data_IF_121617221418
#
_entry.id   IF_121617221418
#
_cell.length_a   1.000
_cell.length_b   1.000
_cell.length_c   1.000
_cell.angle_alpha   90.00
_cell.angle_beta   90.00
_cell.angle_gamma   90.00
#
_symmetry.space_group_name_H-M   'P 1'
#
loop_
_entity.id
_entity.type
_entity.pdbx_description
1 polymer ?
#
# COMPACT_ATOMS: atom_id res chain seq x y z
N UNK A 1 -34.64 18.82 28.54
CA UNK A 1 -34.04 20.21 28.01
C UNK A 1 -33.14 20.48 26.73
N UNK A 2 -34.20 20.82 26.04
CA UNK A 2 -34.23 21.07 24.65
C UNK A 2 -33.49 20.23 23.61
N UNK A 3 -34.26 19.59 23.16
CA UNK A 3 -34.19 18.99 21.66
C UNK A 3 -34.25 19.98 20.57
N UNK A 4 -33.41 20.09 19.88
CA UNK A 4 -33.15 20.80 18.30
C UNK A 4 -33.92 20.02 17.81
N UNK A 5 -34.48 20.50 16.62
CA UNK A 5 -35.34 19.48 15.39
C UNK A 5 -34.24 18.90 14.27
N UNK A 6 -34.46 17.69 14.23
CA UNK A 6 -33.89 17.28 13.16
C UNK A 6 -34.80 17.25 11.91
N UNK A 7 -34.27 17.24 10.85
CA UNK A 7 -34.53 17.36 9.61
C UNK A 7 -34.38 16.03 8.83
N UNK A 8 -35.39 15.21 8.82
CA UNK A 8 -35.62 13.88 8.09
C UNK A 8 -35.67 14.20 6.22
N UNK A 9 -35.35 13.96 5.35
CA UNK A 9 -35.01 14.13 4.11
C UNK A 9 -35.44 12.90 3.61
N UNK A 10 -37.16 12.63 3.48
CA UNK A 10 -37.34 11.80 2.67
C UNK A 10 -37.49 12.19 0.94
N UNK A 11 -36.90 11.35 0.16
CA UNK A 11 -36.91 11.52 -1.35
C UNK A 11 -38.67 11.02 -1.68
N UNK A 12 -39.29 12.53 -1.64
CA UNK A 12 -40.68 11.72 -2.78
C UNK A 12 -40.47 12.05 -4.24
N UNK A 13 -40.49 10.96 -4.63
CA UNK A 13 -40.43 11.37 -6.43
C UNK A 13 -41.81 11.29 -6.83
N UNK A 14 -41.96 12.45 -7.30
CA UNK A 14 -43.28 12.27 -8.33
C UNK A 14 -43.15 12.88 -9.83
N UNK A 15 -43.24 12.26 -10.44
CA UNK A 15 -42.71 12.67 -12.05
C UNK A 15 -43.85 14.27 -12.24
N UNK A 16 -43.28 14.94 -13.05
CA UNK A 16 -43.73 15.63 -13.78
C UNK A 16 -43.57 15.82 -15.48
N UNK A 17 -44.23 15.35 -16.21
CA UNK A 17 -44.80 15.10 -17.89
C UNK A 17 -44.20 16.38 -18.75
N UNK A 18 -44.00 16.02 -19.70
CA UNK A 18 -43.42 17.17 -20.46
C UNK A 18 -44.74 17.71 -21.34
N UNK A 19 -44.41 18.71 -21.46
CA UNK A 19 -45.32 20.01 -22.29
C UNK A 19 -44.50 20.77 -23.53
N UNK A 20 -44.76 21.08 -24.68
CA UNK A 20 -44.19 21.50 -25.82
C UNK A 20 -44.79 23.12 -25.67
N UNK A 21 -44.06 24.26 -26.79
CA UNK A 21 -44.58 25.20 -27.51
C UNK A 21 -44.08 26.45 -26.92
N UNK A 22 -43.39 27.81 -27.78
CA UNK A 22 -43.60 27.66 -29.33
C UNK A 22 -43.23 29.50 -29.52
N UNK A 23 -42.74 29.39 -30.01
CA UNK A 23 -42.57 31.67 -31.43
C UNK A 23 -41.54 32.34 -30.01
N UNK A 24 -40.81 32.32 -31.66
CA UNK A 24 -40.12 33.25 -31.84
C UNK A 24 -40.08 35.10 -31.19
N UNK A 25 -38.99 35.37 -31.80
CA UNK A 25 -39.17 36.69 -31.74
C UNK A 25 -37.34 37.17 -31.74
N UNK A 26 -37.63 38.08 -33.24
CA UNK A 26 -35.90 39.06 -34.08
C UNK A 26 -35.54 39.40 -33.05
N UNK A 27 -34.06 40.06 -33.07
CA UNK A 27 -33.49 41.40 -33.07
C UNK A 27 -32.28 41.27 -33.98
N UNK A 28 -31.88 41.61 -35.12
CA UNK A 28 -30.56 42.29 -35.58
C UNK A 28 -29.74 43.48 -35.37
N UNK A 29 -28.84 43.32 -35.21
CA UNK A 29 -27.89 44.52 -35.72
C UNK A 29 -26.82 44.20 -35.59
N UNK A 30 -25.52 44.52 -36.20
CA UNK A 30 -24.37 44.49 -36.37
C UNK A 30 -22.96 43.90 -37.06
N UNK A 31 -23.08 43.92 -38.34
CA UNK A 31 -22.11 43.42 -39.39
C UNK A 31 -20.89 44.64 -39.42
N UNK A 32 -19.51 44.31 -39.42
CA UNK A 32 -18.28 44.39 -40.47
C UNK A 32 -17.87 43.39 -40.76
N UNK A 33 -17.68 43.52 -42.35
CA UNK A 33 -16.86 42.68 -42.98
C UNK A 33 -15.97 43.18 -43.92
N UNK A 34 -14.78 42.87 -43.90
CA UNK A 34 -13.65 42.71 -44.99
C UNK A 34 -12.55 41.79 -44.90
N UNK A 35 -12.49 40.68 -45.46
CA UNK A 35 -12.00 40.08 -46.28
C UNK A 35 -10.14 40.90 -46.93
N UNK A 36 -9.40 39.69 -46.90
CA UNK A 36 -9.19 39.05 -48.82
C UNK A 36 -7.62 38.68 -48.10
N UNK A 37 -7.46 36.76 -48.41
CA UNK A 37 -7.56 36.11 -49.83
C UNK A 37 -5.84 36.80 -50.46
N UNK A 38 -4.83 35.55 -50.51
CA UNK A 38 -4.72 34.72 -51.71
C UNK A 38 -3.01 34.17 -51.43
N UNK A 39 -2.73 32.74 -51.12
CA UNK A 39 -2.85 32.09 -52.30
C UNK A 39 -1.04 31.77 -53.69
N UNK A 40 -1.03 30.51 -53.88
CA UNK A 40 0.28 30.11 -55.12
C UNK A 40 1.89 30.28 -54.78
N UNK A 41 2.67 29.22 -54.83
CA UNK A 41 3.22 28.34 -55.66
C UNK A 41 4.55 28.76 -55.49
N UNK A 42 5.71 27.30 -56.19
CA UNK A 42 7.20 27.27 -55.48
C UNK A 42 7.80 27.18 -56.74
N UNK A 43 9.32 26.89 -56.52
CA UNK A 43 9.64 25.42 -57.19
C UNK A 43 10.78 24.74 -56.75
N UNK A 44 10.82 23.46 -56.76
CA UNK A 44 12.50 22.63 -57.17
C UNK A 44 13.27 22.57 -56.24
N UNK A 45 13.75 20.87 -56.27
CA UNK A 45 14.25 20.37 -56.61
C UNK A 45 16.04 20.31 -55.94
N UNK A 46 16.31 18.88 -55.24
CA UNK A 46 17.16 17.96 -55.84
C UNK A 46 17.16 16.28 -54.62
N UNK A 47 17.08 15.31 -55.76
CA UNK A 47 17.32 14.07 -55.25
C UNK A 47 18.67 13.98 -54.15
N UNK A 48 19.02 12.75 -53.31
CA UNK A 48 19.72 12.40 -53.10
C UNK A 48 19.42 10.97 -51.90
N UNK A 49 19.46 9.82 -52.08
CA UNK A 49 18.71 8.69 -50.94
C UNK A 49 20.05 8.00 -50.79
N UNK A 50 20.93 7.99 -49.45
CA UNK A 50 21.57 7.05 -48.60
C UNK A 50 20.91 6.53 -47.57
N UNK A 51 20.32 5.26 -47.62
CA UNK A 51 19.79 4.53 -46.26
C UNK A 51 21.09 4.36 -44.62
N UNK A 52 20.82 5.18 -43.35
CA UNK A 52 20.86 3.99 -42.42
C UNK A 52 20.17 4.55 -41.15
N UNK A 53 19.71 3.27 -40.73
CA UNK A 53 19.24 3.04 -39.26
C UNK A 53 20.01 4.07 -38.22
N UNK A 54 19.06 4.93 -37.17
CA UNK A 54 19.55 5.47 -36.19
C UNK A 54 18.66 5.60 -35.34
N UNK A 55 18.33 4.90 -33.88
CA UNK A 55 17.53 4.86 -32.79
C UNK A 55 17.55 6.08 -32.43
N UNK A 56 16.49 6.63 -32.15
CA UNK A 56 16.16 7.96 -31.42
C UNK A 56 15.67 7.85 -30.13
N UNK A 57 16.24 8.16 -28.90
CA UNK A 57 16.27 8.31 -27.65
C UNK A 57 15.38 9.87 -27.42
N UNK A 58 14.26 9.44 -26.90
CA UNK A 58 13.89 10.84 -26.67
C UNK A 58 13.43 11.19 -25.30
N UNK A 59 14.69 12.45 -24.80
CA UNK A 59 14.78 12.82 -24.03
C UNK A 59 13.65 14.80 -24.14
N UNK A 60 13.06 14.70 -23.16
CA UNK A 60 12.28 16.19 -23.12
C UNK A 60 12.47 16.88 -22.82
N UNK A 61 12.66 18.09 -24.10
CA UNK A 61 13.25 19.65 -23.54
C UNK A 61 12.33 20.21 -22.74
N UNK A 62 13.04 21.11 -21.84
CA UNK A 62 11.98 21.88 -20.20
C UNK A 62 13.50 23.14 -20.78
N UNK A 63 12.64 24.28 -20.86
CA UNK A 63 13.99 25.88 -21.56
C UNK A 63 14.08 26.36 -20.43
N UNK A 64 15.20 26.51 -19.40
CA UNK A 64 15.66 27.86 -18.80
C UNK A 64 16.66 27.72 -17.79
N UNK A 65 17.92 28.01 -18.44
CA UNK A 65 18.60 29.20 -17.05
C UNK A 65 20.18 29.36 -17.23
N UNK A 66 20.40 30.51 -18.16
CA UNK A 66 22.00 30.45 -18.64
C UNK A 66 22.48 31.02 -17.40
N UNK A 67 23.42 29.95 -16.51
CA UNK A 67 24.43 30.32 -15.20
C UNK A 67 25.15 29.15 -15.51
N UNK A 68 26.71 30.06 -15.17
CA UNK A 68 27.75 28.95 -14.82
C UNK A 68 28.47 28.20 -15.87
N UNK A 69 29.51 28.48 -16.73
CA UNK A 69 30.67 27.56 -17.22
C UNK A 69 31.36 28.85 -16.51
N UNK A 70 32.45 27.92 -15.50
CA UNK A 70 33.58 28.15 -15.49
C UNK A 70 34.50 28.01 -14.63
N UNK A 71 35.39 26.33 -14.52
CA UNK A 71 36.41 26.36 -14.33
C UNK A 71 36.15 24.91 -13.99
N UNK A 72 36.86 23.81 -14.38
CA UNK A 72 37.56 22.37 -13.94
C UNK A 72 38.86 22.28 -14.66
N UNK A 73 39.77 21.93 -13.87
CA UNK A 73 40.79 21.93 -14.23
C UNK A 73 41.00 20.50 -14.65
N UNK A 74 42.56 20.60 -15.99
CA UNK A 74 42.95 19.34 -16.36
C UNK A 74 43.55 17.99 -15.28
N UNK A 75 43.10 16.75 -15.41
CA UNK A 75 43.58 15.85 -14.86
C UNK A 75 44.31 15.00 -15.72
N UNK A 76 45.90 14.49 -16.07
CA UNK A 76 46.47 13.52 -16.90
C UNK A 76 45.55 11.96 -16.93
N UNK A 77 46.09 11.73 -18.70
CA UNK A 77 45.35 10.77 -18.92
C UNK A 77 46.78 9.26 -18.58
N UNK A 78 46.89 8.28 -17.69
CA UNK A 78 47.84 7.59 -17.77
C UNK A 78 47.09 6.00 -18.26
N UNK A 79 47.31 5.38 -19.40
CA UNK A 79 47.55 4.35 -19.66
C UNK A 79 47.71 3.08 -18.71
N UNK A 80 46.58 2.10 -18.87
CA UNK A 80 47.17 0.81 -18.26
C UNK A 80 46.40 -0.72 -19.23
N UNK A 81 47.36 -1.49 -19.50
CA UNK A 81 46.58 -2.64 -20.55
C UNK A 81 46.34 -3.60 -19.25
N UNK A 82 44.82 -3.94 -20.19
CA UNK A 82 43.75 -4.98 -19.88
C UNK A 82 44.47 -6.08 -20.75
N UNK A 83 45.04 -7.13 -19.84
CA UNK A 83 45.25 -8.55 -20.50
C UNK A 83 44.16 -9.29 -20.65
N UNK A 84 43.33 -9.88 -21.55
CA UNK A 84 42.58 -10.73 -22.01
C UNK A 84 42.38 -12.25 -21.19
N UNK A 85 41.56 -12.53 -20.55
CA UNK A 85 41.03 -13.88 -19.88
C UNK A 85 40.04 -14.35 -20.76
N UNK A 86 39.98 -15.48 -21.37
CA UNK A 86 38.70 -16.08 -21.75
C UNK A 86 37.94 -16.66 -20.79
N UNK A 87 36.72 -16.00 -20.81
CA UNK A 87 35.57 -16.94 -19.90
C UNK A 87 34.94 -17.60 -20.86
N UNK A 88 35.26 -18.45 -21.91
CA UNK A 88 34.16 -19.31 -22.35
C UNK A 88 33.16 -20.25 -21.35
N UNK A 89 32.66 -19.85 -20.47
CA UNK A 89 31.69 -21.08 -19.66
C UNK A 89 30.90 -19.97 -18.66
N UNK A 90 30.18 -18.98 -18.69
CA UNK A 90 29.50 -18.40 -18.08
C UNK A 90 28.22 -17.83 -18.71
N UNK A 91 28.36 -17.77 -20.08
CA UNK A 91 26.98 -16.96 -20.84
C UNK A 91 26.16 -18.46 -21.28
N UNK A 92 24.77 -18.61 -20.65
CA UNK A 92 23.79 -19.16 -21.49
C UNK A 92 22.90 -19.83 -20.02
N UNK A 93 22.66 -18.47 -19.23
CA UNK A 93 20.97 -18.00 -18.40
C UNK A 93 20.82 -16.78 -18.44
N UNK A 94 20.70 -16.12 -19.29
CA UNK A 94 20.03 -14.92 -19.89
C UNK A 94 19.01 -14.92 -20.19
N UNK A 95 17.63 -16.32 -20.09
CA UNK A 95 16.50 -15.84 -20.41
C UNK A 95 15.38 -14.94 -19.79
N UNK A 96 15.47 -13.82 -20.55
CA UNK A 96 14.69 -12.96 -20.44
C UNK A 96 13.80 -12.75 -19.36
N UNK A 97 14.54 -11.33 -18.63
CA UNK A 97 13.50 -10.49 -17.74
C UNK A 97 12.54 -10.16 -18.40
N UNK A 98 11.25 -10.60 -18.13
CA UNK A 98 10.22 -10.12 -18.51
C UNK A 98 10.04 -8.80 -17.28
N UNK A 99 9.77 -7.89 -17.77
CA UNK A 99 9.14 -6.79 -16.55
C UNK A 99 8.42 -6.99 -15.99
N UNK A 100 7.88 -8.04 -15.46
CA UNK A 100 6.76 -8.25 -14.80
C UNK A 100 6.25 -7.40 -13.17
N UNK A 101 5.44 -6.52 -13.15
CA UNK A 101 5.36 -5.55 -12.27
C UNK A 101 4.00 -6.29 -11.23
N UNK A 102 4.31 -5.76 -10.07
CA UNK A 102 3.30 -6.13 -9.05
C UNK A 102 2.05 -6.10 -9.18
N UNK A 103 1.35 -5.08 -10.28
CA UNK A 103 -0.05 -5.43 -10.46
C UNK A 103 -0.03 -6.16 -11.42
N UNK A 104 0.62 -7.09 -12.46
CA UNK A 104 0.44 -8.23 -13.04
C UNK A 104 0.68 -9.38 -12.54
N UNK A 105 0.97 -9.04 -11.28
CA UNK A 105 1.56 -10.40 -10.62
C UNK A 105 0.17 -10.80 -9.96
N UNK A 106 -0.34 -9.74 -9.08
CA UNK A 106 -1.53 -9.94 -8.75
C UNK A 106 -2.77 -10.39 -9.35
N UNK A 107 -2.69 -9.81 -11.05
CA UNK A 107 -3.82 -9.93 -11.57
C UNK A 107 -3.86 -11.52 -12.37
N UNK A 108 -2.63 -12.02 -12.07
CA UNK A 108 -2.21 -13.49 -12.41
C UNK A 108 -3.19 -14.23 -11.76
N UNK A 109 -2.73 -13.89 -10.24
CA UNK A 109 -3.24 -14.97 -8.91
C UNK A 109 -4.86 -14.82 -9.07
N UNK A 110 -5.62 -13.51 -9.32
CA UNK A 110 -6.86 -13.39 -9.41
C UNK A 110 -7.28 -13.85 -10.48
N UNK A 111 -7.04 -14.10 -11.27
CA UNK A 111 -7.67 -14.96 -12.83
C UNK A 111 -8.47 -16.37 -12.55
N UNK A 112 -8.13 -17.22 -11.33
CA UNK A 112 -8.85 -18.31 -11.02
C UNK A 112 -10.29 -17.64 -10.44
N UNK A 113 -11.04 -16.05 -10.17
CA UNK A 113 -11.42 -16.35 -9.27
C UNK A 113 -12.48 -16.16 -9.89
N UNK A 114 -13.87 -16.86 -9.32
CA UNK A 114 -15.00 -17.12 -10.29
C UNK A 114 -16.07 -15.74 -10.14
N UNK A 115 -16.50 -15.19 -10.81
CA UNK A 115 -17.45 -13.40 -10.61
C UNK A 115 -18.91 -14.10 -11.02
N UNK A 116 -19.06 -15.50 -11.16
CA UNK A 116 -20.63 -16.20 -11.07
C UNK A 116 -21.00 -16.15 -9.52
N UNK A 117 -20.09 -16.74 -8.79
CA UNK A 117 -20.39 -17.33 -7.44
C UNK A 117 -19.43 -16.18 -6.62
N UNK A 118 -19.94 -16.52 -4.82
CA UNK A 118 -19.78 -15.79 -4.34
C UNK A 118 -19.93 -16.45 -2.85
N UNK A 119 -18.51 -15.84 -2.02
CA UNK A 119 -18.19 -16.66 -1.15
C UNK A 119 -19.02 -15.67 0.36
N UNK A 120 -20.12 -15.45 0.95
CA UNK A 120 -20.50 -14.03 1.71
C UNK A 120 -19.92 -14.26 3.02
N UNK A 121 -19.70 -13.15 3.41
CA UNK A 121 -19.57 -12.09 4.69
C UNK A 121 -20.16 -11.50 5.64
N UNK A 122 -20.54 -12.05 6.66
CA UNK A 122 -21.07 -10.93 7.30
C UNK A 122 -20.99 -9.89 8.54
N UNK A 123 -20.50 -8.85 9.34
CA UNK A 123 -19.08 -8.45 9.32
C UNK A 123 -20.29 -7.36 9.88
N UNK A 124 -19.38 -7.22 11.61
CA UNK A 124 -19.76 -6.24 12.39
C UNK A 124 -18.43 -5.21 12.36
N UNK A 125 -18.51 -4.04 12.55
CA UNK A 125 -17.20 -3.36 12.44
C UNK A 125 -16.75 -3.31 13.72
N UNK A 126 -17.69 -3.27 14.59
CA UNK A 126 -17.32 -3.68 16.29
C UNK A 126 -16.65 -4.84 16.42
N UNK A 127 -16.79 -6.10 15.66
CA UNK A 127 -16.34 -7.61 15.48
C UNK A 127 -15.99 -7.90 14.50
N UNK A 128 -14.80 -7.26 14.06
CA UNK A 128 -14.67 -7.50 12.42
C UNK A 128 -14.23 -9.18 12.61
N UNK A 129 -13.62 -9.05 13.92
CA UNK A 129 -12.30 -10.62 13.90
C UNK A 129 -13.33 -12.01 13.81
N UNK A 130 -14.11 -11.99 15.12
CA UNK A 130 -15.22 -12.59 14.94
C UNK A 130 -15.97 -12.97 13.50
N UNK A 131 -16.46 -11.51 13.18
CA UNK A 131 -17.17 -12.05 11.65
C UNK A 131 -15.94 -12.57 10.20
N UNK A 132 -15.08 -12.42 10.38
CA UNK A 132 -14.06 -12.76 9.37
C UNK A 132 -13.71 -14.08 9.66
N UNK A 133 -13.95 -15.12 11.21
CA UNK A 133 -13.25 -16.42 10.74
C UNK A 133 -14.69 -16.84 10.48
N UNK A 134 -15.73 -16.49 11.31
CA UNK A 134 -16.93 -16.93 10.79
C UNK A 134 -17.26 -17.64 9.32
N UNK A 135 -16.70 -16.24 8.44
CA UNK A 135 -17.13 -16.34 7.07
C UNK A 135 -15.52 -17.66 6.47
N UNK A 136 -14.69 -17.11 6.66
CA UNK A 136 -13.92 -18.24 6.13
C UNK A 136 -13.55 -19.65 6.28
N UNK A 137 -14.51 -20.24 7.46
CA UNK A 137 -14.70 -21.09 7.78
C UNK A 137 -16.05 -22.19 7.51
N UNK A 138 -16.60 -21.01 6.89
CA UNK A 138 -17.67 -21.12 5.89
C UNK A 138 -17.60 -23.07 5.29
N UNK A 139 -18.30 -23.81 5.28
CA UNK A 139 -18.59 -25.08 4.61
C UNK A 139 -18.69 -24.72 2.82
N UNK A 140 -19.57 -23.44 2.31
CA UNK A 140 -19.62 -22.35 1.59
C UNK A 140 -18.86 -21.88 1.17
N UNK A 141 -17.90 -21.39 1.89
CA UNK A 141 -16.24 -20.29 1.31
C UNK A 141 -15.68 -21.35 0.52
N UNK A 142 -14.96 -20.15 -0.29
CA UNK A 142 -14.10 -20.30 -1.22
C UNK A 142 -12.95 -18.97 -1.72
N UNK A 143 -11.62 -19.20 -1.59
CA UNK A 143 -11.18 -18.72 -1.64
C UNK A 143 -10.96 -18.18 -3.42
N UNK A 144 -11.62 -19.04 -4.71
CA UNK A 144 -11.60 -18.69 -5.57
C UNK A 144 -13.17 -18.19 -6.48
N UNK A 145 -13.83 -17.79 -5.30
CA UNK A 145 -15.16 -16.97 -5.64
C UNK A 145 -15.14 -15.28 -5.00
N UNK A 146 -16.10 -14.57 -6.05
CA UNK A 146 -15.84 -13.36 -5.42
C UNK A 146 -16.49 -13.52 -3.48
N UNK A 147 -15.54 -12.38 -3.20
CA UNK A 147 -16.54 -12.22 -1.61
C UNK A 147 -17.87 -11.01 -1.66
N UNK A 148 -18.67 -11.55 -1.32
CA UNK A 148 -19.78 -10.36 -1.01
C UNK A 148 -20.03 -10.01 0.48
N UNK A 149 -19.42 -9.19 0.56
CA UNK A 149 -19.40 -8.28 2.22
C UNK A 149 -20.56 -7.53 2.60
N UNK A 150 -21.24 -8.12 3.62
CA UNK A 150 -22.49 -7.14 4.58
C UNK A 150 -21.75 -6.85 5.61
N UNK A 151 -21.95 -5.39 5.71
CA UNK A 151 -22.17 -5.06 7.13
C UNK A 151 -23.26 -5.02 7.80
N UNK A 152 -23.41 -5.22 9.23
CA UNK A 152 -24.31 -4.95 9.90
C UNK A 152 -24.08 -3.47 10.79
N UNK A 153 -25.36 -2.58 10.73
CA UNK A 153 -25.23 -1.37 11.37
C UNK A 153 -25.60 -2.19 12.75
N UNK A 154 -25.03 -0.68 13.22
CA UNK A 154 -25.63 -0.54 15.27
C UNK A 154 -27.16 -0.87 15.04
N UNK A 155 -28.04 -0.48 14.53
CA UNK A 155 -29.44 -0.61 14.21
C UNK A 155 -29.95 -1.66 14.47
N UNK A 156 -29.04 -2.93 14.38
CA UNK A 156 -29.80 -4.03 13.82
C UNK A 156 -29.98 -4.28 11.44
N UNK A 157 -29.73 -3.70 11.43
CA UNK A 157 -30.31 -3.27 10.01
C UNK A 157 -29.38 -3.65 8.77
N UNK A 158 -30.07 -4.33 7.92
CA UNK A 158 -28.76 -4.55 6.92
C UNK A 158 -28.83 -3.69 5.95
N UNK A 159 -27.08 -3.05 5.88
CA UNK A 159 -27.08 -1.67 5.22
C UNK A 159 -27.13 -2.93 3.30
N UNK A 160 -27.73 -2.01 2.39
CA UNK A 160 -28.30 -2.84 1.53
C UNK A 160 -27.48 -2.25 0.12
N UNK A 161 -25.87 -2.59 0.29
CA UNK A 161 -24.82 -2.37 -0.50
C UNK A 161 -25.08 -3.38 -1.68
N UNK A 162 -25.27 -2.84 -2.94
CA UNK A 162 -24.26 -4.48 -4.20
C UNK A 162 -23.24 -4.42 -3.52
N UNK A 163 -22.44 -5.33 -3.61
CA UNK A 163 -21.16 -5.47 -3.49
C UNK A 163 -20.48 -5.20 -4.81
N UNK A 164 -19.98 -4.26 -5.19
CA UNK A 164 -18.93 -3.72 -6.09
C UNK A 164 -17.77 -3.41 -5.99
N UNK A 165 -17.14 -4.22 -4.75
CA UNK A 165 -15.83 -3.98 -4.43
C UNK A 165 -15.70 -3.37 -3.57
N UNK A 166 -16.47 -1.85 -3.01
CA UNK A 166 -16.45 -0.83 -1.66
C UNK A 166 -16.47 -1.50 -0.49
N UNK A 167 -17.40 -2.31 0.01
CA UNK A 167 -18.07 -3.33 1.26
C UNK A 167 -16.31 -4.34 1.45
N UNK A 168 -16.25 -4.87 0.06
CA UNK A 168 -15.33 -5.88 -0.19
C UNK A 168 -13.65 -5.41 0.42
N UNK A 169 -13.38 -4.02 -0.03
CA UNK A 169 -12.11 -3.32 0.41
C UNK A 169 -11.87 -2.97 1.71
N UNK A 170 -12.85 -2.45 2.05
CA UNK A 170 -13.08 -1.64 3.38
C UNK A 170 -13.06 -2.97 4.63
N UNK A 171 -13.54 -4.19 4.32
CA UNK A 171 -13.59 -5.36 5.53
C UNK A 171 -12.33 -5.96 5.44
N UNK A 172 -11.71 -5.80 4.04
CA UNK A 172 -10.12 -6.23 3.78
C UNK A 172 -9.32 -5.32 4.61
N UNK A 173 -9.60 -4.36 4.41
CA UNK A 173 -8.56 -2.89 5.68
C UNK A 173 -8.87 -3.30 7.22
N UNK A 174 -10.23 -3.29 7.71
CA UNK A 174 -10.38 -4.09 8.83
C UNK A 174 -9.90 -5.00 9.27
N UNK A 175 -10.20 -6.10 8.67
CA UNK A 175 -9.09 -7.06 8.87
C UNK A 175 -7.65 -7.17 8.96
N UNK A 176 -6.88 -6.79 8.20
CA UNK A 176 -5.71 -5.76 8.31
C UNK A 176 -5.24 -5.61 9.76
N UNK A 177 -6.03 -4.55 9.96
CA UNK A 177 -6.04 -3.65 11.47
C UNK A 177 -6.09 -5.00 12.31
N UNK A 178 -6.95 -5.80 12.15
CA UNK A 178 -7.46 -6.30 13.23
C UNK A 178 -6.70 -7.35 13.65
N UNK A 179 -5.76 -7.79 12.51
CA UNK A 179 -5.39 -9.19 12.93
C UNK A 179 -3.96 -8.89 13.17
N UNK A 180 -3.10 -7.80 12.89
CA UNK A 180 -1.57 -7.29 13.35
C UNK A 180 -1.58 -7.46 15.09
N UNK A 181 -2.95 -7.23 15.78
CA UNK A 181 -3.09 -7.18 17.02
C UNK A 181 -3.32 -8.68 17.94
N UNK A 182 -3.40 -9.35 16.85
CA UNK A 182 -3.45 -10.91 17.31
C UNK A 182 -2.66 -11.88 18.17
N UNK A 183 -2.86 -12.52 19.31
CA UNK A 183 -1.77 -12.78 19.97
C UNK A 183 -0.52 -14.03 19.64
N UNK A 184 -0.71 -13.61 18.24
CA UNK A 184 -0.25 -14.83 17.18
C UNK A 184 0.89 -14.29 16.96
N UNK A 185 0.93 -12.67 17.11
CA UNK A 185 2.29 -12.52 16.94
C UNK A 185 2.78 -11.58 17.77
N UNK A 186 4.14 -11.19 17.48
CA UNK A 186 4.94 -10.52 18.89
C UNK A 186 5.79 -9.71 18.15
N UNK A 187 6.31 -9.19 18.87
CA UNK A 187 7.79 -8.04 18.25
C UNK A 187 7.11 -6.65 18.42
N UNK A 188 8.40 -5.25 18.02
CA UNK A 188 7.30 -3.99 17.75
C UNK A 188 6.41 -3.59 16.66
N UNK A 189 6.23 -2.37 16.96
CA UNK A 189 5.56 -2.22 15.77
C UNK A 189 6.21 -1.79 14.35
N UNK A 190 5.33 -2.65 13.22
CA UNK A 190 6.07 -3.02 11.82
C UNK A 190 6.97 -4.30 12.20
N UNK A 191 7.46 -4.68 12.72
CA UNK A 191 8.64 -5.96 12.79
C UNK A 191 7.68 -6.67 13.41
N UNK A 192 6.89 -7.14 13.49
CA UNK A 192 6.12 -8.48 13.87
C UNK A 192 5.91 -9.76 13.31
N UNK A 193 6.82 -11.00 14.44
CA UNK A 193 7.02 -12.04 14.10
C UNK A 193 6.14 -13.20 14.84
N UNK A 194 5.78 -14.40 14.37
CA UNK A 194 4.95 -15.35 14.49
C UNK A 194 5.69 -15.90 15.98
N UNK A 195 4.48 -15.69 16.98
CA UNK A 195 4.63 -16.78 18.47
C UNK A 195 3.79 -17.77 18.52
N UNK A 196 4.30 -18.75 19.09
CA UNK A 196 3.69 -19.93 19.96
C UNK A 196 2.30 -19.65 20.73
N UNK A 197 1.04 -20.06 20.28
CA UNK A 197 0.14 -19.74 20.90
C UNK A 197 -0.80 -20.62 21.59
N UNK A 198 -0.84 -21.88 22.78
CA UNK A 198 -1.68 -22.98 22.20
C UNK A 198 -2.72 -23.22 22.18
N UNK A 199 -3.46 -22.13 22.72
CA UNK A 199 -5.36 -21.65 21.82
C UNK A 199 -5.47 -21.61 20.76
N UNK A 200 -4.57 -20.64 20.27
CA UNK A 200 -4.36 -20.21 18.53
C UNK A 200 -4.06 -22.05 17.82
N UNK A 201 -3.48 -22.32 18.06
CA UNK A 201 -3.15 -23.56 17.84
C UNK A 201 -4.16 -24.87 17.68
N UNK A 202 -5.08 -24.06 18.44
CA UNK A 202 -6.04 -25.68 18.65
C UNK A 202 -7.58 -25.24 17.53
N UNK A 203 -7.37 -23.63 17.14
CA UNK A 203 -8.05 -22.74 16.45
C UNK A 203 -7.82 -22.63 15.00
N UNK A 204 -6.49 -23.43 14.92
CA UNK A 204 -6.43 -23.04 13.69
C UNK A 204 -5.84 -21.66 12.58
N UNK A 205 -5.45 -20.79 13.82
CA UNK A 205 -5.53 -19.25 13.84
C UNK A 205 -4.51 -19.31 12.88
N UNK A 206 -2.92 -19.76 12.79
CA UNK A 206 -2.28 -19.49 12.11
C UNK A 206 -2.49 -19.81 10.67
N UNK A 207 -2.81 -20.62 10.16
CA UNK A 207 -3.42 -21.34 9.06
C UNK A 207 -4.68 -20.16 8.36
N UNK A 208 -5.25 -19.66 9.47
CA UNK A 208 -6.39 -18.48 8.49
C UNK A 208 -6.06 -17.82 8.72
N UNK A 209 -4.76 -17.13 9.32
CA UNK A 209 -3.97 -16.03 9.45
C UNK A 209 -3.54 -15.87 7.99
N UNK A 210 -3.05 -16.68 7.80
CA UNK A 210 -2.34 -17.13 6.32
C UNK A 210 -3.02 -16.79 5.39
N UNK A 211 -4.05 -17.52 5.09
CA UNK A 211 -5.30 -17.74 4.11
C UNK A 211 -5.54 -16.00 4.26
N UNK A 212 -6.08 -15.19 5.21
CA UNK A 212 -6.68 -13.95 5.09
C UNK A 212 -5.71 -12.86 4.58
N UNK A 213 -4.59 -12.75 4.95
CA UNK A 213 -3.30 -12.47 4.33
C UNK A 213 -3.46 -12.35 2.56
N UNK A 214 -3.47 -13.62 2.51
CA UNK A 214 -3.44 -14.09 0.82
C UNK A 214 -4.31 -13.78 -0.64
N UNK A 215 -5.66 -13.66 0.34
CA UNK A 215 -6.92 -13.59 0.11
C UNK A 215 -6.92 -12.16 0.12
N UNK A 216 -7.09 -10.97 1.57
CA UNK A 216 -6.90 -10.08 1.20
C UNK A 216 -5.82 -9.21 -0.03
N UNK A 217 -4.57 -9.58 -0.19
CA UNK A 217 -4.21 -9.20 -0.84
C UNK A 217 -4.30 -9.28 -2.59
N UNK A 218 -4.54 -10.47 -3.08
CA UNK A 218 -5.45 -10.94 -4.18
C UNK A 218 -6.86 -10.85 -4.77
N UNK A 219 -7.60 -10.38 -3.72
CA UNK A 219 -9.16 -9.64 -3.81
C UNK A 219 -8.88 -8.29 -4.11
N UNK A 220 -7.61 -7.46 -3.96
CA UNK A 220 -7.61 -6.59 -4.23
C UNK A 220 -7.72 -5.53 -2.67
N UNK A 221 -7.32 -6.04 -2.17
CA UNK A 221 -7.51 -5.56 -0.48
C UNK A 221 -5.86 -5.08 0.12
N UNK A 222 -5.37 -4.47 0.83
CA UNK A 222 -4.34 -4.50 1.64
C UNK A 222 -3.38 -5.29 1.97
N UNK A 223 -2.44 -5.47 2.41
CA UNK A 223 -0.98 -6.57 2.80
C UNK A 223 -1.42 -6.16 3.89
N UNK A 224 -0.96 -6.75 4.70
CA UNK A 224 -0.05 -6.36 6.36
C UNK A 224 0.21 -5.65 6.56
N UNK A 225 1.31 -5.22 6.19
CA UNK A 225 2.67 -4.10 6.01
C UNK A 225 2.77 -4.06 7.99
N UNK A 226 2.69 -4.89 8.73
CA UNK A 226 3.18 -4.94 9.94
C UNK A 226 4.06 -6.38 10.20
N UNK A 227 4.61 -7.40 9.06
CA UNK A 227 5.55 -8.13 9.42
C UNK A 227 6.85 -7.53 9.21
N UNK A 228 8.07 -8.71 10.13
CA UNK A 228 9.05 -8.73 9.87
C UNK A 228 9.57 -9.14 8.58
N UNK A 229 11.05 -8.31 8.69
CA UNK A 229 11.14 -8.92 7.39
C UNK A 229 12.37 -10.05 7.23
N UNK A 230 12.83 -10.47 8.71
CA UNK A 230 13.21 -11.65 8.38
C UNK A 230 12.18 -13.20 8.41
N UNK A 231 11.29 -12.75 9.13
CA UNK A 231 10.14 -13.55 8.75
C UNK A 231 9.57 -13.77 7.48
N UNK A 232 9.27 -12.50 6.14
CA UNK A 232 8.97 -12.47 4.91
C UNK A 232 10.06 -13.39 4.51
N UNK A 233 11.55 -12.64 4.77
CA UNK A 233 12.35 -13.46 4.12
C UNK A 233 12.65 -15.22 4.45
N UNK A 234 12.22 -15.72 5.21
CA UNK A 234 11.91 -16.96 5.75
C UNK A 234 11.01 -17.66 4.68
N UNK A 235 9.58 -17.16 4.88
CA UNK A 235 8.31 -17.33 4.19
C UNK A 235 8.91 -17.32 2.55
N UNK A 236 9.74 -16.61 2.38
CA UNK A 236 9.91 -16.39 0.73
C UNK A 236 11.41 -17.44 0.14
N UNK A 237 11.24 -18.60 0.96
CA UNK A 237 12.71 -19.29 0.88
C UNK A 237 13.82 -18.62 0.80
N UNK A 238 14.19 -17.63 1.42
CA UNK A 238 15.76 -16.75 1.11
C UNK A 238 16.60 -16.73 2.60
N UNK A 239 17.65 -17.14 2.24
CA UNK A 239 18.61 -17.68 2.99
C UNK A 239 19.11 -16.76 4.71
N UNK A 240 18.88 -15.10 3.88
CA UNK A 240 19.38 -14.20 4.80
C UNK A 240 18.88 -13.66 6.18
N UNK A 241 19.29 -14.01 6.82
CA UNK A 241 18.52 -13.19 8.43
C UNK A 241 19.46 -12.10 8.82
N UNK A 242 18.84 -11.40 9.56
CA UNK A 242 19.53 -10.16 9.96
C UNK A 242 18.70 -9.42 11.19
N UNK A 243 17.93 -10.37 11.99
CA UNK A 243 17.47 -9.90 12.72
C UNK A 243 18.29 -9.16 14.65
N UNK A 244 18.19 -7.75 14.50
CA UNK A 244 18.41 -7.37 16.12
C UNK A 244 17.81 -7.72 17.28
N UNK A 245 18.66 -7.70 18.58
CA UNK A 245 17.75 -7.93 19.83
C UNK A 245 16.61 -6.62 20.01
N UNK A 246 16.68 -6.03 19.37
CA UNK A 246 15.75 -4.69 19.61
C UNK A 246 14.12 -5.12 19.21
N UNK A 247 14.38 -6.38 18.46
CA UNK A 247 12.95 -7.03 18.11
C UNK A 247 11.91 -7.98 19.26
N UNK A 248 13.62 -8.22 20.08
CA UNK A 248 12.34 -8.99 21.63
C UNK A 248 11.88 -8.12 22.17
N UNK A 249 10.79 -8.25 22.42
CA UNK A 249 9.75 -7.76 23.51
C UNK A 249 9.83 -8.57 24.62
N UNK A 250 10.43 -9.78 25.14
CA UNK A 250 10.50 -10.48 26.25
C UNK A 250 12.00 -10.08 26.78
N UNK A 251 11.41 -9.27 28.07
CA UNK A 251 12.66 -8.31 28.63
C UNK A 251 13.71 -9.13 29.21
N UNK A 252 13.38 -9.96 29.96
CA UNK A 252 14.70 -11.18 30.37
C UNK A 252 15.27 -11.55 29.38
N UNK A 253 14.76 -12.22 27.68
CA UNK A 253 15.67 -12.37 26.90
C UNK A 253 16.22 -11.45 26.41
N UNK A 254 15.60 -10.15 25.93
CA UNK A 254 16.14 -8.88 25.46
C UNK A 254 17.72 -8.25 26.21
N UNK A 255 17.43 -8.51 28.05
CA UNK A 255 19.06 -8.26 28.45
C UNK A 255 19.74 -8.85 28.27
N UNK A 256 20.05 -10.44 28.68
CA UNK A 256 20.27 -11.85 28.49
C UNK A 256 21.14 -11.41 27.54
N UNK A 257 20.10 -11.37 26.10
CA UNK A 257 20.99 -11.23 24.82
C UNK A 257 21.66 -9.61 24.77
N UNK A 258 21.45 -8.68 25.53
CA UNK A 258 22.17 -7.45 25.37
C UNK A 258 23.70 -7.80 26.32
N UNK A 259 23.29 -8.16 27.80
CA UNK A 259 24.20 -8.30 28.16
C UNK A 259 25.63 -9.21 27.45
N UNK A 260 24.97 -10.90 27.00
CA UNK A 260 25.93 -11.31 26.09
C UNK A 260 27.15 -10.10 25.05
N UNK A 261 25.88 -9.48 23.92
CA UNK A 261 26.53 -8.56 23.44
C UNK A 261 27.53 -7.58 23.76
N UNK A 262 27.03 -6.77 25.10
CA UNK A 262 27.69 -5.66 25.54
C UNK A 262 29.22 -6.32 26.77
N UNK A 263 29.00 -7.97 27.16
CA UNK A 263 29.78 -8.24 27.56
C UNK A 263 31.34 -7.92 27.65
N UNK A 264 31.85 -6.98 26.53
CA UNK A 264 33.13 -6.16 26.14
C UNK A 264 32.76 -4.47 26.07
N UNK A 265 31.80 -3.98 26.49
CA UNK A 265 31.69 -2.81 26.54
C UNK A 265 31.79 -2.36 28.10
N UNK A 266 31.88 -2.87 29.30
CA UNK A 266 31.57 -2.60 30.49
C UNK A 266 33.13 -2.90 31.00
N UNK A 267 34.17 -2.85 30.60
CA UNK A 267 35.28 -3.51 31.38
C UNK A 267 35.59 -1.69 31.63
N UNK A 268 35.79 -1.64 32.55
CA UNK A 268 36.85 -0.74 33.32
C UNK A 268 38.60 -0.94 33.10
N UNK A 269 38.83 -1.88 32.65
CA UNK A 269 39.89 -1.98 32.33
C UNK A 269 40.64 -1.87 30.90
N UNK A 270 41.13 -0.98 30.48
CA UNK A 270 41.82 -0.54 29.03
C UNK A 270 42.78 -2.00 29.14
N UNK A 271 42.79 -1.68 28.24
CA UNK A 271 43.84 -3.51 27.16
C UNK A 271 43.15 -4.70 27.71
N UNK A 272 42.32 -5.39 27.79
CA UNK A 272 42.07 -6.58 27.39
C UNK A 272 40.38 -6.83 27.64
N UNK A 273 40.17 -7.28 26.02
CA UNK A 273 39.03 -8.02 25.61
C UNK A 273 39.04 -9.62 25.88
N UNK A 274 39.20 -10.01 27.48
CA UNK A 274 38.86 -10.95 28.03
C UNK A 274 37.39 -12.15 27.11
N UNK A 275 37.85 -13.33 26.65
CA UNK A 275 37.04 -14.17 26.27
C UNK A 275 36.46 -14.81 27.43
N UNK A 276 37.30 -14.59 28.97
CA UNK A 276 36.61 -15.36 29.70
C UNK A 276 35.38 -14.14 30.58
N UNK A 277 35.40 -12.97 30.24
CA UNK A 277 34.00 -12.14 30.54
C UNK A 277 32.98 -12.62 29.85
N UNK A 278 33.09 -13.12 28.35
CA UNK A 278 32.43 -13.02 27.40
C UNK A 278 31.65 -14.98 27.92
N UNK A 279 32.97 -15.75 28.35
CA UNK A 279 32.74 -16.97 28.99
C UNK A 279 31.71 -16.58 29.82
N UNK A 280 32.11 -15.95 30.50
CA UNK A 280 31.05 -15.70 32.46
C UNK A 280 29.67 -15.35 31.70
N UNK A 281 29.73 -14.52 31.31
CA UNK A 281 28.30 -14.40 30.54
C UNK A 281 27.48 -15.14 29.56
N UNK A 282 28.12 -15.89 29.05
CA UNK A 282 27.46 -17.15 28.12
C UNK A 282 27.17 -18.03 29.20
N UNK A 283 27.72 -18.49 30.61
CA UNK A 283 27.29 -19.46 31.38
C UNK A 283 26.48 -19.36 32.53
N UNK A 284 26.18 -17.51 32.57
CA UNK A 284 25.56 -16.68 33.60
C UNK A 284 23.95 -17.48 32.84
N UNK A 285 23.84 -17.05 31.32
CA UNK A 285 22.66 -16.80 30.83
C UNK A 285 22.84 -18.43 30.14
N UNK A 286 23.32 -19.60 30.61
CA UNK A 286 23.32 -20.81 30.32
C UNK A 286 22.26 -21.61 29.63
N UNK A 287 21.10 -21.53 30.80
CA UNK A 287 20.04 -22.52 30.66
C UNK A 287 19.11 -21.63 29.39
N UNK A 288 18.90 -20.49 28.94
CA UNK A 288 18.28 -20.01 28.20
C UNK A 288 19.32 -20.28 26.70
N UNK A 289 20.49 -20.62 26.83
CA UNK A 289 21.22 -20.79 25.58
C UNK A 289 21.10 -22.12 25.21
N UNK A 290 21.05 -22.95 26.12
CA UNK A 290 21.20 -24.77 26.06
C UNK A 290 19.73 -25.07 25.58
N UNK A 291 18.57 -24.10 26.02
CA UNK A 291 17.31 -24.41 25.50
C UNK A 291 17.10 -24.05 23.59
N UNK A 292 17.88 -23.14 23.25
CA UNK A 292 18.06 -22.78 21.75
C UNK A 292 19.03 -23.65 21.14
N UNK A 293 19.97 -24.43 21.87
CA UNK A 293 21.15 -25.29 21.12
C UNK A 293 22.16 -24.07 21.01
N UNK A 294 22.55 -22.72 21.17
CA UNK A 294 23.51 -21.98 21.31
C UNK A 294 24.57 -22.14 22.19
N UNK A 295 24.33 -22.85 22.84
CA UNK A 295 25.87 -22.80 24.12
C UNK A 295 26.81 -23.80 23.56
N UNK A 296 27.50 -22.99 23.71
CA UNK A 296 28.97 -24.03 22.89
C UNK A 296 30.27 -23.17 24.12
N UNK A 297 31.56 -23.57 23.32
CA UNK A 297 32.64 -23.47 23.83
C UNK A 297 33.35 -21.69 23.56
N UNK A 298 33.14 -20.63 23.89
CA UNK A 298 33.87 -19.66 23.53
C UNK A 298 35.25 -19.46 23.23
N UNK A 299 36.03 -19.35 21.94
CA UNK A 299 37.19 -19.16 21.71
C UNK A 299 37.65 -18.20 21.81
N UNK A 300 37.05 -16.75 21.19
CA UNK A 300 37.28 -15.45 20.93
C UNK A 300 36.35 -14.61 21.42
N UNK A 301 36.20 -12.83 21.27
CA UNK A 301 35.64 -12.29 21.26
C UNK A 301 34.70 -11.77 20.15
N UNK A 302 34.85 -12.04 18.66
CA UNK A 302 34.35 -12.21 17.45
C UNK A 302 32.76 -13.41 17.82
N UNK A 303 33.13 -14.42 17.80
CA UNK A 303 31.75 -15.12 18.21
C UNK A 303 30.34 -14.67 18.94
N UNK A 304 30.72 -14.14 19.95
CA UNK A 304 29.48 -13.01 20.47
C UNK A 304 28.74 -12.84 19.00
N UNK A 305 28.90 -12.34 18.52
CA UNK A 305 27.60 -12.16 16.93
C UNK A 305 27.08 -13.11 16.75
N UNK A 306 27.93 -14.57 16.71
CA UNK A 306 27.48 -15.81 15.99
C UNK A 306 26.35 -16.03 17.45
N UNK A 307 26.66 -16.33 18.60
CA UNK A 307 26.15 -16.42 19.33
C UNK A 307 25.04 -15.75 19.61
N UNK A 308 24.50 -14.76 19.53
CA UNK A 308 23.53 -14.14 19.70
C UNK A 308 22.46 -13.98 18.02
N UNK A 309 23.27 -13.96 16.95
CA UNK A 309 22.40 -14.06 15.75
C UNK A 309 21.79 -15.97 15.85
N UNK A 310 22.51 -16.64 15.80
CA UNK A 310 21.82 -17.92 16.03
C UNK A 310 20.99 -18.19 17.23
N UNK A 311 21.11 -17.78 18.48
CA UNK A 311 20.03 -17.60 19.62
C UNK A 311 18.27 -16.88 18.96
N UNK A 312 18.63 -15.51 18.42
CA UNK A 312 17.20 -15.13 17.32
C UNK A 312 16.77 -15.61 16.57
N UNK A 313 17.46 -16.27 15.66
CA UNK A 313 16.79 -17.13 14.18
C UNK A 313 16.44 -18.32 15.51
N UNK A 314 16.98 -18.72 16.11
CA UNK A 314 16.30 -20.10 16.84
C UNK A 314 14.98 -19.56 17.65
N UNK A 315 14.83 -18.05 18.06
CA UNK A 315 13.95 -17.81 18.94
C UNK A 315 12.66 -16.90 17.97
N UNK A 316 12.97 -16.94 17.17
CA UNK A 316 12.03 -16.08 15.77
C UNK A 316 11.32 -17.30 14.68
N UNK A 317 12.53 -18.25 14.52
CA UNK A 317 12.12 -19.35 13.50
C UNK A 317 12.33 -20.14 14.09
N UNK A 318 13.34 -21.08 14.72
CA UNK A 318 12.95 -22.03 15.19
C UNK A 318 12.44 -22.68 16.36
N UNK A 319 11.78 -21.91 17.16
CA UNK A 319 10.58 -22.13 18.36
C UNK A 319 9.57 -22.24 17.81
N UNK A 320 9.38 -21.61 16.75
CA UNK A 320 7.77 -21.27 15.77
C UNK A 320 7.55 -21.87 14.96
N UNK A 321 8.78 -22.65 14.04
CA UNK A 321 8.44 -23.36 12.89
C UNK A 321 7.30 -24.05 12.92
N UNK A 322 6.75 -24.98 13.44
CA UNK A 322 5.52 -25.65 13.73
C UNK A 322 4.31 -24.23 13.02
N UNK A 323 3.98 -23.50 13.93
CA UNK A 323 3.19 -22.32 13.59
C UNK A 323 3.17 -21.60 12.30
N UNK A 324 4.40 -21.51 11.47
CA UNK A 324 5.07 -21.01 10.54
C UNK A 324 4.53 -21.75 9.90
N UNK A 325 4.59 -22.67 9.83
CA UNK A 325 4.40 -23.88 9.07
C UNK A 325 2.95 -23.88 8.53
N UNK A 326 2.05 -24.24 9.79
CA UNK A 326 0.53 -23.46 9.45
C UNK A 326 0.51 -22.40 8.71
N UNK A 327 1.14 -21.44 9.15
CA UNK A 327 0.93 -20.46 8.34
C UNK A 327 1.39 -20.06 6.77
N UNK A 328 2.32 -20.79 6.79
CA UNK A 328 2.65 -21.10 5.39
C UNK A 328 1.27 -21.67 4.47
N UNK A 329 1.12 -22.85 5.36
CA UNK A 329 -0.13 -23.33 4.41
C UNK A 329 -1.56 -22.87 3.99
N UNK A 330 -1.60 -21.92 4.69
CA UNK A 330 -2.30 -20.46 4.87
C UNK A 330 -2.26 -19.26 3.67
N UNK A 331 -1.00 -19.41 3.71
CA UNK A 331 -0.91 -18.25 3.05
C UNK A 331 -0.50 -18.99 1.28
N UNK A 332 -0.65 -19.88 1.39
CA UNK A 332 -0.31 -20.95 0.27
C UNK A 332 -2.04 -20.42 -0.68
N UNK A 333 -3.04 -20.15 0.26
CA UNK A 333 -3.80 -19.76 -0.66
C UNK A 333 -3.50 -19.01 -1.67
N UNK A 334 -5.06 -19.23 -3.28
CA UNK A 334 -4.75 -18.67 -4.21
C UNK A 334 -3.11 -18.46 -5.06
N UNK A 335 -2.27 -19.56 -4.54
CA UNK A 335 -0.55 -19.43 -4.96
C UNK A 335 -0.03 -18.25 -4.54
N UNK A 336 -0.44 -17.94 -3.31
CA UNK A 336 0.31 -16.12 -2.80
C UNK A 336 1.71 -16.60 -2.82
N UNK A 337 1.72 -17.55 -1.54
CA UNK A 337 3.57 -18.17 -1.50
C UNK A 337 3.83 -18.48 -2.31
N UNK A 338 3.64 -19.00 -3.46
CA UNK A 338 4.53 -19.62 -4.30
C UNK A 338 4.71 -18.37 -5.46
N UNK A 339 3.75 -17.40 -5.48
CA UNK A 339 4.39 -16.38 -6.19
C UNK A 339 5.61 -15.16 -5.02
N UNK A 340 5.41 -15.43 -3.97
CA UNK A 340 5.97 -15.19 -2.86
C UNK A 340 7.50 -15.01 -3.34
N UNK A 341 7.80 -16.76 -3.26
CA UNK A 341 8.91 -17.28 -3.30
C UNK A 341 9.66 -16.67 -4.83
N UNK A 342 8.86 -17.06 -5.71
CA UNK A 342 8.78 -16.63 -7.25
C UNK A 342 9.92 -15.02 -7.25
N UNK A 343 8.70 -14.06 -6.73
CA UNK A 343 8.46 -12.79 -7.16
C UNK A 343 9.05 -12.06 -5.50
N UNK A 344 10.34 -12.19 -4.61
CA UNK A 344 10.30 -11.91 -3.64
C UNK A 344 11.14 -10.28 -3.19
N UNK A 345 11.32 -10.23 -4.37
CA UNK A 345 11.47 -8.11 -4.27
C UNK A 345 10.44 -7.19 -4.30
N UNK A 346 9.14 -7.95 -5.08
CA UNK A 346 7.71 -7.47 -4.97
C UNK A 346 7.07 -7.55 -4.40
N UNK A 347 7.12 -8.80 -4.10
CA UNK A 347 5.90 -9.87 -2.68
C UNK A 347 6.58 -8.83 -1.50
N UNK A 348 7.38 -8.73 -0.86
CA UNK A 348 7.86 -8.91 0.43
C UNK A 348 7.60 -7.26 0.89
N UNK A 349 7.63 -6.68 0.11
CA UNK A 349 7.08 -5.16 0.72
C UNK A 349 5.72 -5.33 0.64
N UNK A 350 4.91 -5.92 0.45
CA UNK A 350 3.13 -5.98 0.56
C UNK A 350 3.03 -6.29 1.83
N UNK A 351 4.20 -7.21 2.49
CA UNK A 351 4.02 -7.78 3.80
C UNK A 351 4.51 -7.00 4.68
N UNK A 352 5.88 -6.53 4.69
CA UNK A 352 6.81 -6.16 5.57
C UNK A 352 6.29 -4.44 5.70
N UNK A 353 6.30 -3.90 6.95
CA UNK A 353 5.98 -2.35 6.87
C UNK A 353 6.82 -1.49 6.03
N UNK A 354 6.40 -0.55 5.72
CA UNK A 354 7.28 0.88 4.92
C UNK A 354 7.23 1.77 5.98
N UNK A 355 8.19 2.73 6.13
CA UNK A 355 7.80 3.76 6.63
C UNK A 355 7.33 4.90 5.66
N UNK A 356 7.29 3.95 4.43
CA UNK A 356 6.66 5.33 3.55
C UNK A 356 5.61 5.62 3.24
N UNK A 357 5.32 6.80 4.08
CA UNK A 357 3.96 7.41 4.38
C UNK A 357 3.37 7.53 2.78
N UNK A 358 1.51 8.06 2.64
CA UNK A 358 1.34 8.69 1.43
C UNK A 358 1.68 10.33 1.68
N UNK A 359 2.14 10.23 0.30
CA UNK A 359 2.30 11.77 0.08
C UNK A 359 1.01 12.41 -1.02
N UNK A 360 0.62 13.84 -0.69
CA UNK A 360 0.03 14.60 -1.52
C UNK A 360 -0.03 14.58 -2.97
N UNK A 361 1.17 14.25 -3.46
CA UNK A 361 1.38 14.43 -4.83
C UNK A 361 1.11 12.80 -4.99
N UNK A 362 1.35 11.86 -4.30
CA UNK A 362 0.95 10.44 -4.78
C UNK A 362 -0.50 10.75 -4.96
N UNK A 363 -1.84 10.79 -4.10
CA UNK A 363 -3.29 11.35 -4.00
C UNK A 363 -3.41 12.28 -5.48
N UNK A 364 -2.69 13.32 -5.73
CA UNK A 364 -3.04 14.24 -6.38
C UNK A 364 -2.66 13.59 -8.11
N UNK A 365 -1.66 12.46 -7.98
CA UNK A 365 -1.48 11.57 -9.25
C UNK A 365 -2.72 10.92 -9.39
N UNK A 366 -2.83 10.09 -8.24
CA UNK A 366 -3.87 9.21 -8.53
C UNK A 366 -5.14 9.42 -9.09
N UNK A 367 -5.88 10.22 -8.58
CA UNK A 367 -7.18 10.98 -8.91
C UNK A 367 -7.31 11.72 -9.91
N UNK A 368 -7.89 11.53 -11.26
CA UNK A 368 -8.39 12.07 -12.56
C UNK A 368 -9.43 12.43 -12.34
N UNK A 369 -9.53 13.59 -12.67
CA UNK A 369 -10.62 14.73 -12.93
C UNK A 369 -11.25 14.67 -14.13
N UNK A 370 -12.81 14.33 -13.60
CA UNK A 370 -13.63 14.74 -14.83
C UNK A 370 -14.45 16.05 -15.21
N UNK A 371 -13.65 16.70 -16.15
CA UNK A 371 -14.29 18.31 -16.61
C UNK A 371 -14.78 18.61 -17.35
N UNK A 372 -15.72 19.08 -17.36
CA UNK A 372 -16.48 20.42 -18.18
C UNK A 372 -15.98 20.90 -19.80
N UNK A 373 -16.66 20.89 -20.18
CA UNK A 373 -15.68 21.14 -21.77
C UNK A 373 -14.98 22.71 -21.20
N UNK A 374 -13.74 22.48 -22.10
CA UNK A 374 -13.38 24.35 -21.98
C UNK A 374 -13.89 25.26 -22.43
N UNK A 375 -14.16 26.32 -21.65
CA UNK A 375 -14.41 27.77 -21.55
C UNK A 375 -15.89 27.73 -21.07
N UNK A 376 -16.19 26.75 -20.67
CA UNK A 376 -17.95 26.92 -20.10
C UNK A 376 -17.47 27.60 -18.49
N UNK A 377 -18.83 27.96 -17.88
CA UNK A 377 -18.57 28.62 -16.72
C UNK A 377 -18.23 27.52 -15.61
N UNK A 378 -18.83 26.33 -15.76
CA UNK A 378 -18.29 25.32 -14.62
C UNK A 378 -17.26 25.06 -14.79
N UNK A 379 -16.62 24.92 -15.92
CA UNK A 379 -14.85 24.67 -16.13
C UNK A 379 -14.10 25.76 -14.76
N UNK A 380 -14.44 27.23 -14.96
CA UNK A 380 -13.74 27.76 -14.11
C UNK A 380 -13.50 27.41 -12.52
N UNK A 381 -15.35 26.80 -12.13
CA UNK A 381 -15.09 26.68 -10.82
C UNK A 381 -14.45 25.21 -10.31
N UNK A 382 -14.92 24.48 -11.49
CA UNK A 382 -14.00 22.81 -11.37
C UNK A 382 -12.59 23.37 -11.49
N UNK A 383 -12.21 24.00 -12.08
CA UNK A 383 -10.34 24.49 -12.22
C UNK A 383 -9.54 25.21 -10.24
N UNK A 384 -10.84 26.19 -10.01
CA UNK A 384 -10.66 26.59 -8.91
C UNK A 384 -10.66 25.50 -7.39
N UNK A 385 -11.67 24.44 -8.04
CA UNK A 385 -11.53 22.99 -6.65
C UNK A 385 -10.39 22.55 -6.78
N UNK A 386 -10.15 22.43 -8.12
CA UNK A 386 -8.48 21.54 -8.13
C UNK A 386 -7.79 22.19 -7.37
N UNK A 387 -7.34 23.67 -7.62
CA UNK A 387 -6.30 23.83 -6.43
C UNK A 387 -6.95 24.37 -5.28
N UNK A 388 -7.38 23.81 -4.63
CA UNK A 388 -8.37 23.53 -3.37
C UNK A 388 -8.00 22.48 -3.43
N UNK A 389 -7.83 21.45 -4.33
CA UNK A 389 -8.11 19.81 -3.39
C UNK A 389 -6.24 19.46 -3.38
N UNK A 390 -5.27 20.26 -4.04
CA UNK A 390 -3.75 20.18 -4.19
C UNK A 390 -3.13 21.27 -2.84
N UNK A 391 -3.76 22.06 -2.65
CA UNK A 391 -3.76 22.74 -1.73
C UNK A 391 -3.91 21.96 0.22
N UNK A 392 -5.50 21.17 -0.34
CA UNK A 392 -6.09 20.25 1.07
C UNK A 392 -5.17 19.11 1.25
N UNK A 393 -4.54 18.39 0.17
CA UNK A 393 -3.99 17.05 0.56
C UNK A 393 -2.37 17.82 0.94
N UNK A 394 -2.01 19.30 0.75
CA UNK A 394 -1.04 19.09 1.28
C UNK A 394 -1.30 19.45 3.06
N UNK A 395 -2.30 20.13 3.15
CA UNK A 395 -2.47 20.88 4.19
C UNK A 395 -2.30 18.89 5.18
N UNK A 396 -3.36 17.93 4.74
CA UNK A 396 -3.26 16.52 5.25
C UNK A 396 -1.87 15.76 5.58
N UNK A 397 -0.69 16.24 4.54
CA UNK A 397 0.50 15.64 4.23
C UNK A 397 1.22 16.68 5.49
N UNK A 398 1.22 17.53 5.72
CA UNK A 398 1.09 18.61 7.11
C UNK A 398 0.81 18.68 8.22
N UNK A 399 -0.07 17.76 8.23
CA UNK A 399 -1.34 17.31 9.59
C UNK A 399 -1.43 18.70 9.59
N UNK A 400 -2.15 19.47 8.93
CA UNK A 400 -2.83 20.51 9.07
C UNK A 400 -4.51 20.75 9.19
N UNK A 401 -5.14 19.78 9.00
CA UNK A 401 -6.60 19.09 8.63
C UNK A 401 -6.68 18.46 9.82
N UNK A 402 -8.38 18.07 9.83
CA UNK A 402 -8.61 17.10 10.72
C UNK A 402 -8.53 15.68 10.16
N UNK A 403 -8.30 15.39 9.16
CA UNK A 403 -8.54 14.84 8.39
C UNK A 403 -7.04 13.86 8.25
N UNK A 404 -6.30 12.35 7.90
CA UNK A 404 -5.10 12.07 6.93
C UNK A 404 -5.59 11.90 5.53
N UNK A 405 -4.05 11.66 4.98
CA UNK A 405 -4.63 11.64 3.36
C UNK A 405 -4.78 10.10 3.41
N UNK A 406 -4.62 9.05 4.23
CA UNK A 406 -4.92 7.54 4.85
C UNK A 406 -6.49 7.57 4.74
N UNK A 407 -7.21 8.59 6.01
CA UNK A 407 -8.54 8.66 5.78
C UNK A 407 -9.25 8.91 4.20
N UNK A 408 -8.61 10.14 3.56
CA UNK A 408 -9.37 10.71 2.30
C UNK A 408 -9.11 9.80 1.24
N UNK A 409 -7.86 8.88 1.50
CA UNK A 409 -8.06 7.39 0.76
C UNK A 409 -9.24 6.44 1.16
N UNK A 410 -9.31 6.49 2.29
CA UNK A 410 -10.16 5.33 2.76
C UNK A 410 -11.71 5.69 2.83
N UNK A 411 -12.07 7.11 2.48
CA UNK A 411 -12.98 8.23 2.09
C UNK A 411 -14.23 7.59 0.86
N UNK A 412 -12.61 7.47 -0.17
CA UNK A 412 -12.93 7.58 -1.80
C UNK A 412 -12.83 6.37 -2.34
N UNK A 413 -12.15 5.33 -1.50
CA UNK A 413 -11.81 3.93 -2.04
C UNK A 413 -12.31 2.69 -1.07
N UNK A 414 -12.47 3.13 0.10
CA UNK A 414 -12.27 1.52 1.01
C UNK A 414 -11.58 1.03 1.26
N UNK A 415 -10.15 1.76 1.42
CA UNK A 415 -8.09 1.13 1.47
C UNK A 415 -7.81 2.56 2.17
N UNK A 416 -6.90 2.21 3.05
CA UNK A 416 -6.00 3.09 4.02
C UNK A 416 -4.49 3.24 3.10
N UNK A 417 -4.73 2.10 2.25
CA UNK A 417 -2.73 1.77 1.26
C UNK A 417 -3.59 1.62 0.10
N UNK A 418 -2.75 2.15 -0.53
CA UNK A 418 -2.46 1.55 -2.20
C UNK A 418 -2.57 -0.47 -2.60
N UNK A 419 -3.32 -0.99 -3.02
CA UNK A 419 -3.69 -2.26 -3.37
C UNK A 419 -2.55 -2.24 -4.13
N UNK A 420 -1.84 -3.50 -3.58
CA UNK A 420 -0.66 -4.10 -4.76
C UNK A 420 -1.32 -4.48 -6.24
N UNK A 421 -2.60 -4.72 -5.80
CA UNK A 421 -2.93 -4.77 -7.61
C UNK A 421 -3.19 -3.34 -8.60
N UNK A 422 -2.37 -2.44 -8.10
CA UNK A 422 -3.69 -0.98 -8.47
C UNK A 422 -4.86 -1.57 -8.28
N UNK A 423 -5.34 -0.02 -8.49
CA UNK A 423 -7.24 0.60 -8.92
C UNK A 423 -7.77 -0.10 -9.87
N UNK A 424 -8.71 -0.95 -10.16
CA UNK A 424 -9.57 -1.17 -11.15
C UNK A 424 -10.80 -0.49 -10.75
N UNK A 425 -11.80 0.02 -10.91
CA UNK A 425 -11.59 1.43 -11.64
C UNK A 425 -10.61 2.12 -11.40
N UNK A 426 -9.73 2.84 -12.00
CA UNK A 426 -8.77 4.32 -11.81
C UNK A 426 -9.92 5.02 -10.78
N UNK A 427 -8.78 5.77 -9.77
CA UNK A 427 -9.83 6.20 -9.57
C UNK A 427 -9.74 8.08 -10.09
N UNK A 428 -11.32 8.66 -9.59
CA UNK A 428 -11.76 9.90 -10.38
C UNK A 428 -12.32 10.69 -9.71
N UNK A 429 -11.94 11.97 -10.31
CA UNK A 429 -12.58 13.19 -9.63
C UNK A 429 -13.85 13.25 -10.48
N UNK A 430 -14.86 13.83 -9.60
CA UNK A 430 -16.47 14.75 -10.30
C UNK A 430 -16.83 16.18 -9.23
N UNK A 431 -17.25 16.77 -10.05
CA UNK A 431 -17.90 18.07 -9.29
C UNK A 431 -19.13 18.16 -9.08
N UNK A 432 -19.81 18.30 -7.36
CA UNK A 432 -20.90 18.63 -6.74
C UNK A 432 -21.40 20.20 -7.08
N UNK A 433 -22.39 20.49 -7.40
CA UNK A 433 -23.22 21.46 -7.63
C UNK A 433 -23.84 21.94 -6.22
N UNK A 434 -24.84 20.70 -5.80
CA UNK A 434 -25.78 21.29 -4.87
C UNK A 434 -25.70 20.41 -3.53
N UNK A 435 -24.33 20.33 -3.29
CA UNK A 435 -23.73 19.84 -1.83
C UNK A 435 -22.74 20.88 -1.80
N UNK A 436 -22.67 21.04 0.16
CA UNK A 436 -21.62 21.71 0.24
C UNK A 436 -20.56 20.91 1.05
N UNK A 437 -20.72 19.30 1.27
CA UNK A 437 -20.27 18.06 1.62
C UNK A 437 -19.49 17.19 0.51
N UNK A 438 -18.34 16.90 0.44
CA UNK A 438 -17.38 15.61 -0.15
C UNK A 438 -18.46 14.69 -0.77
N UNK A 439 -18.74 14.01 -1.46
CA UNK A 439 -19.28 12.48 -1.43
C UNK A 439 -18.26 11.42 -2.01
N UNK A 440 -18.57 10.04 -1.97
CA UNK A 440 -17.33 9.32 -2.23
C UNK A 440 -18.32 8.20 -2.92
N UNK A 441 -18.06 7.62 -4.27
CA UNK A 441 -18.47 6.16 -4.80
C UNK A 441 -17.37 5.02 -4.38
N UNK A 442 -17.11 4.44 -3.21
CA UNK A 442 -16.27 3.40 -2.93
C UNK A 442 -15.77 2.50 -4.04
N UNK A 443 -16.76 2.01 -4.46
CA UNK A 443 -17.54 1.05 -5.90
C UNK A 443 -16.76 1.28 -7.22
N UNK A 444 -16.92 2.92 -7.16
CA UNK A 444 -16.08 3.42 -8.56
C UNK A 444 -14.52 3.94 -8.44
N UNK A 445 -14.45 4.12 -7.29
CA UNK A 445 -13.70 4.78 -6.51
C UNK A 445 -13.53 6.31 -7.51
N UNK A 446 -14.71 7.03 -6.89
CA UNK A 446 -14.89 8.14 -7.40
C UNK A 446 -14.88 8.95 -6.20
N UNK A 447 -14.14 10.27 -5.99
CA UNK A 447 -14.57 11.25 -4.98
C UNK A 447 -15.28 12.47 -5.51
N UNK A 448 -16.02 13.07 -5.08
CA UNK A 448 -16.81 14.21 -5.41
C UNK A 448 -16.77 15.29 -4.32
N UNK A 449 -16.44 16.12 -5.52
CA UNK A 449 -15.75 17.26 -4.53
C UNK A 449 -16.92 18.43 -4.97
N UNK A 450 -17.43 18.92 -3.78
CA UNK A 450 -17.65 20.38 -3.67
C UNK A 450 -17.08 21.43 -4.11
N UNK A 451 -18.24 22.79 -5.33
CA UNK A 451 -17.99 23.51 -5.80
C UNK A 451 -18.11 24.77 -5.10
N UNK A 452 -17.21 25.74 -4.05
CA UNK A 452 -16.82 26.16 -2.73
C UNK A 452 -15.97 27.64 -3.29
N UNK A 453 -16.71 28.67 -2.60
CA UNK A 453 -16.63 29.97 -2.74
C UNK A 453 -15.24 30.48 -2.42
N UNK A 454 -14.80 29.50 -1.57
CA UNK A 454 -12.89 29.89 -1.20
C UNK A 454 -12.40 28.40 -0.31
N UNK A 455 -11.12 28.25 -0.32
CA UNK A 455 -10.26 27.41 0.20
C UNK A 455 -10.88 27.06 1.72
N UNK A 456 -10.78 27.85 2.86
CA UNK A 456 -11.05 27.70 3.94
C UNK A 456 -12.31 27.24 4.10
N UNK A 457 -13.62 27.73 3.36
CA UNK A 457 -14.82 27.23 3.79
C UNK A 457 -14.79 25.17 3.01
N UNK A 458 -14.09 25.25 1.89
CA UNK A 458 -13.06 23.75 1.14
C UNK A 458 -13.01 23.02 2.24
N UNK A 459 -12.20 23.49 3.01
CA UNK A 459 -10.95 22.57 3.72
C UNK A 459 -12.11 22.34 4.85
N UNK A 460 -12.98 23.30 5.68
CA UNK A 460 -13.89 23.12 7.02
C UNK A 460 -14.74 21.77 6.23
N UNK A 461 -15.58 22.26 5.00
CA UNK A 461 -16.35 21.05 4.34
C UNK A 461 -15.79 19.82 4.51
N UNK A 462 -14.73 19.44 3.80
CA UNK A 462 -14.21 18.44 3.47
C UNK A 462 -13.75 17.67 4.85
N UNK A 463 -13.22 18.14 6.06
CA UNK A 463 -12.97 17.78 7.43
C UNK A 463 -14.18 17.26 7.56
N UNK A 464 -15.30 18.26 8.14
CA UNK A 464 -16.56 17.85 8.27
C UNK A 464 -17.13 16.22 7.91
N UNK A 465 -17.46 16.30 6.00
CA UNK A 465 -18.06 15.42 5.42
C UNK A 465 -17.19 14.27 5.81
N UNK A 466 -15.90 13.83 5.89
CA UNK A 466 -15.30 12.76 6.14
C UNK A 466 -15.20 12.01 7.15
N UNK A 467 -15.33 12.85 8.27
CA UNK A 467 -15.29 12.25 9.95
C UNK A 467 -16.61 12.08 10.07
N UNK A 468 -17.80 12.63 9.47
CA UNK A 468 -19.07 12.23 9.61
C UNK A 468 -19.40 11.04 8.79
N UNK A 469 -19.00 10.56 7.96
CA UNK A 469 -19.73 9.76 7.18
C UNK A 469 -19.75 8.52 7.29
N UNK A 470 -20.88 7.38 7.79
CA UNK A 470 -21.03 6.21 8.46
C UNK A 470 -20.43 5.20 7.82
N UNK A 471 -19.11 3.96 8.20
CA UNK A 471 -19.17 3.30 7.87
C UNK A 471 -17.62 3.40 7.35
N UNK A 472 -16.64 4.37 8.03
CA UNK A 472 -15.03 4.86 7.45
C UNK A 472 -14.05 4.66 8.41
N UNK A 473 -14.59 3.92 9.64
CA UNK A 473 -13.98 3.55 10.80
C UNK A 473 -13.45 4.43 11.48
N UNK A 474 -13.91 6.15 11.61
CA UNK A 474 -14.02 7.30 12.23
C UNK A 474 -15.32 7.34 13.67
N UNK A 475 -15.09 6.73 14.70
CA UNK A 475 -15.67 6.70 15.83
C UNK A 475 -14.73 6.47 17.36
#
# INVERSE_FOLDING_TARGET
MDEGPYILLYPDCSEVVNEGTGHSSTTQHGQIVISDTEDMGPPKTNTTRLLATDILTWELSFPNSTYTDLYAPCVEEEDEELVAVNMTSLLDTEMEEMNVTLPAIIANLSQPIDHGRVSRFNISRANVWDGAVRGFKRTSYSENCDMLVKFTDDAGVFEEGIDSGGPRREFLSLLMKNLKDRPIFDGPDGHRFLVYNANAVREDEYYLAGKMIAVSVVHGGPGPHFLSEDLVRYLAGQPSFKATVNLITDEEVGKALEEVRSAYSNCVIENAASVDALREMTMRHSTMLQTAGCLRHVASVEEKKGIVSDYLQWYIIGRNSSVIDRFKEGLSALQFLNALQQHPTLLAPVLCHSEKRLTALELERLFKPDLSPPGSNRRLGESQTLGYWADYLLDCEESQTAVSLEDVLMFATGLTSLPPSGFEPSPGIEFLDDSPFPMANTCSNTLKLPLLESYNVFKSKMDFGMQNSPGFGCY
#
